data_IF_364643869511
#
_entry.id   IF_364643869511
#
_cell.length_a   1.000
_cell.length_b   1.000
_cell.length_c   1.000
_cell.angle_alpha   90.00
_cell.angle_beta   90.00
_cell.angle_gamma   90.00
#
_symmetry.space_group_name_H-M   'P 1'
#
loop_
_entity.id
_entity.type
_entity.pdbx_description
1 polymer ?
#
# COMPACT_ATOMS: atom_id res chain seq x y z
N UNK A 1 19.22 67.30 -8.95
CA UNK A 1 17.91 66.07 -9.84
C UNK A 1 18.26 64.87 -10.04
N UNK A 2 18.63 64.21 -8.98
CA UNK A 2 19.48 62.89 -8.79
C UNK A 2 18.48 61.69 -8.23
N UNK A 3 17.85 61.78 -7.38
CA UNK A 3 17.19 60.99 -6.56
C UNK A 3 16.10 60.10 -6.75
N UNK A 4 15.44 60.59 -8.26
CA UNK A 4 14.16 60.05 -8.67
C UNK A 4 14.16 58.74 -9.64
N UNK A 5 15.51 58.53 -10.04
CA UNK A 5 16.15 57.24 -11.55
C UNK A 5 16.62 56.33 -10.22
N UNK A 6 17.02 56.19 -9.23
CA UNK A 6 17.24 54.94 -8.55
C UNK A 6 16.10 54.31 -7.83
N UNK A 7 15.23 55.05 -7.31
CA UNK A 7 13.76 54.78 -6.49
C UNK A 7 12.87 53.51 -8.01
N UNK A 8 13.62 53.96 -9.21
CA UNK A 8 12.39 53.06 -9.94
C UNK A 8 12.93 51.99 -10.46
N UNK A 9 14.20 51.22 -10.08
CA UNK A 9 14.93 50.48 -11.01
C UNK A 9 14.67 49.66 -9.27
N UNK A 10 14.88 49.54 -8.63
CA UNK A 10 14.90 49.11 -7.10
C UNK A 10 13.39 48.08 -7.11
N UNK A 11 11.97 48.87 -7.64
CA UNK A 11 10.91 48.35 -7.40
C UNK A 11 10.34 47.40 -8.44
N UNK A 12 11.12 47.22 -9.66
CA UNK A 12 10.42 46.68 -11.02
C UNK A 12 11.69 45.03 -10.66
N UNK A 13 12.55 45.28 -9.95
CA UNK A 13 13.64 44.19 -9.60
C UNK A 13 12.66 43.28 -8.50
N UNK A 14 12.13 44.04 -7.47
CA UNK A 14 11.50 43.33 -6.22
C UNK A 14 10.44 42.95 -6.79
N UNK A 15 9.51 43.05 -8.26
CA UNK A 15 8.51 42.83 -8.52
C UNK A 15 8.45 41.39 -9.14
N UNK A 16 9.94 41.26 -10.28
CA UNK A 16 9.94 40.10 -11.06
C UNK A 16 10.57 38.94 -10.02
N UNK A 17 11.48 39.52 -8.71
CA UNK A 17 11.36 38.73 -7.82
C UNK A 17 10.18 37.73 -6.99
N UNK A 18 9.08 38.43 -6.88
CA UNK A 18 8.16 37.53 -6.41
C UNK A 18 6.89 37.14 -7.21
N UNK A 19 7.12 37.65 -8.63
CA UNK A 19 6.72 36.77 -9.57
C UNK A 19 7.10 35.28 -9.59
N UNK A 20 8.21 34.81 -9.59
CA UNK A 20 8.90 33.69 -9.69
C UNK A 20 8.86 32.66 -8.39
N UNK A 21 8.03 33.19 -7.19
CA UNK A 21 7.79 32.81 -6.08
C UNK A 21 6.55 31.93 -5.76
N UNK A 22 5.44 32.57 -7.21
CA UNK A 22 4.13 32.27 -7.25
C UNK A 22 3.97 30.54 -7.58
N UNK A 23 4.79 29.82 -8.49
CA UNK A 23 4.59 28.66 -8.88
C UNK A 23 4.78 27.64 -7.96
N UNK A 24 3.49 27.50 -7.12
CA UNK A 24 3.50 26.48 -6.04
C UNK A 24 2.66 25.31 -6.81
N UNK A 25 3.00 24.77 -7.29
CA UNK A 25 2.00 23.33 -7.69
C UNK A 25 1.83 22.52 -6.48
N UNK A 26 0.42 22.28 -6.61
CA UNK A 26 0.05 21.44 -5.65
C UNK A 26 0.88 20.27 -5.57
N UNK A 27 1.24 19.86 -4.27
CA UNK A 27 2.02 18.80 -4.28
C UNK A 27 0.88 17.49 -3.66
N UNK A 28 0.69 16.44 -5.07
CA UNK A 28 -0.77 16.09 -5.28
C UNK A 28 -0.25 14.62 -4.52
N UNK A 29 -0.75 14.87 -2.71
CA UNK A 29 -1.13 13.99 -2.23
C UNK A 29 -1.67 12.44 -2.74
N UNK A 30 -0.89 11.52 -3.36
CA UNK A 30 -1.80 10.68 -3.83
C UNK A 30 -1.08 9.26 -3.15
N UNK A 31 -1.76 8.29 -3.18
CA UNK A 31 -1.79 6.68 -3.35
C UNK A 31 -1.43 6.39 -4.73
N UNK A 32 0.26 6.16 -5.07
CA UNK A 32 0.65 5.55 -6.04
C UNK A 32 1.46 4.19 -6.36
N UNK A 33 1.05 3.46 -7.16
CA UNK A 33 1.61 2.05 -7.36
C UNK A 33 2.59 2.34 -8.74
N UNK A 34 4.30 1.83 -8.28
CA UNK A 34 5.33 1.48 -9.48
C UNK A 34 5.29 -0.03 -9.97
N UNK A 35 4.83 -0.12 -11.45
CA UNK A 35 5.37 -1.89 -11.83
C UNK A 35 6.73 -1.72 -11.96
N UNK A 36 7.48 -2.21 -10.83
CA UNK A 36 8.72 -2.28 -11.74
C UNK A 36 9.16 -3.76 -12.29
N UNK A 37 8.05 -4.34 -12.45
CA UNK A 37 8.72 -6.01 -13.48
C UNK A 37 8.60 -5.37 -14.53
N UNK A 38 9.18 -6.34 -15.71
CA UNK A 38 8.66 -7.07 -16.66
C UNK A 38 7.64 -6.73 -17.49
N UNK A 39 6.23 -7.36 -16.39
CA UNK A 39 5.11 -8.13 -16.84
C UNK A 39 4.28 -6.64 -16.66
N UNK A 40 2.52 -6.35 -17.53
CA UNK A 40 1.57 -5.90 -17.27
C UNK A 40 1.43 -6.34 -15.60
N UNK A 41 0.76 -5.61 -14.75
CA UNK A 41 -0.07 -5.86 -13.65
C UNK A 41 -1.16 -5.55 -13.43
N UNK A 42 -1.94 -6.39 -12.93
CA UNK A 42 -3.47 -6.05 -12.40
C UNK A 42 -3.54 -6.17 -11.01
N UNK A 43 -3.77 -4.47 -10.76
CA UNK A 43 -3.76 -4.40 -9.27
C UNK A 43 -5.48 -4.15 -8.47
N UNK A 44 -5.42 -4.64 -7.31
CA UNK A 44 -6.75 -4.30 -6.29
C UNK A 44 -6.40 -3.47 -5.61
N UNK A 45 -7.25 -2.47 -4.74
CA UNK A 45 -6.97 -2.02 -3.89
C UNK A 45 -7.75 -2.19 -2.69
N UNK A 46 -7.59 -2.39 -1.45
CA UNK A 46 -7.97 -2.37 -0.28
C UNK A 46 -8.08 -1.40 0.82
N UNK A 47 -9.10 -0.42 1.40
CA UNK A 47 -8.65 0.47 1.92
C UNK A 47 -10.08 0.64 2.79
N UNK A 48 -9.85 1.53 4.40
CA UNK A 48 -11.12 2.05 5.33
C UNK A 48 -11.08 3.89 5.01
N UNK A 49 -12.30 3.68 4.40
CA UNK A 49 -12.93 5.37 4.40
C UNK A 49 -13.79 5.59 5.87
N UNK A 50 -14.27 6.82 5.83
CA UNK A 50 -15.02 6.99 6.63
C UNK A 50 -16.31 6.24 7.02
N UNK A 51 -17.18 5.36 6.38
CA UNK A 51 -18.38 4.86 5.89
C UNK A 51 -17.57 3.63 6.50
N UNK A 52 -16.23 2.97 6.40
CA UNK A 52 -16.16 1.57 6.14
C UNK A 52 -15.01 1.08 5.36
N UNK A 53 -15.10 -0.60 5.37
CA UNK A 53 -13.97 -0.73 4.56
C UNK A 53 -14.68 -0.74 2.80
N UNK A 54 -13.74 -0.48 1.96
CA UNK A 54 -13.63 -0.40 0.27
C UNK A 54 -12.91 -1.00 -0.16
N UNK A 55 -13.19 -2.09 -1.55
CA UNK A 55 -12.26 -2.88 -2.51
C UNK A 55 -12.48 -2.20 -3.50
N UNK A 56 -11.37 -1.65 -4.38
CA UNK A 56 -11.79 -1.31 -5.49
C UNK A 56 -10.81 -2.11 -6.60
N UNK A 57 -10.84 -2.11 -8.09
CA UNK A 57 -10.50 -2.80 -9.35
C UNK A 57 -10.88 -2.52 -10.19
N UNK A 58 -9.98 -3.10 -10.89
CA UNK A 58 -8.85 -3.84 -11.39
C UNK A 58 -8.02 -2.26 -12.25
N UNK A 59 -6.59 -1.93 -11.53
CA UNK A 59 -6.02 -0.61 -12.45
C UNK A 59 -4.90 -1.86 -13.39
N UNK A 60 -5.18 -1.13 -14.55
CA UNK A 60 -3.82 -2.38 -15.32
C UNK A 60 -2.49 -1.26 -15.77
N UNK A 61 -1.14 -1.80 -14.98
CA UNK A 61 -0.79 -0.79 -14.62
C UNK A 61 0.67 -1.49 -15.88
N UNK A 62 1.25 -1.08 -16.97
CA UNK A 62 1.88 -1.47 -18.04
C UNK A 62 3.65 -1.65 -17.01
N UNK A 63 4.44 -2.96 -17.54
CA UNK A 63 5.56 -2.81 -17.26
C UNK A 63 6.85 -1.41 -17.67
N UNK A 64 6.89 -1.25 -16.00
CA UNK A 64 8.35 -0.11 -15.84
C UNK A 64 6.87 1.12 -15.73
N UNK A 65 5.89 1.22 -15.55
CA UNK A 65 5.01 2.37 -15.74
C UNK A 65 4.41 2.47 -14.14
N UNK A 66 4.07 3.70 -13.76
CA UNK A 66 3.31 4.22 -12.43
C UNK A 66 2.46 4.40 -12.30
N UNK A 67 0.88 4.08 -12.00
CA UNK A 67 -0.80 4.63 -11.36
C UNK A 67 -0.90 5.18 -10.20
N UNK A 68 -1.86 5.90 -9.98
CA UNK A 68 -2.35 6.54 -9.24
C UNK A 68 -4.06 5.73 -8.86
N UNK A 69 -3.48 4.63 -7.39
CA UNK A 69 -5.05 4.15 -7.50
C UNK A 69 -5.36 5.02 -6.60
N UNK A 70 -5.13 5.80 -6.03
CA UNK A 70 -6.18 6.73 -4.75
C UNK A 70 -5.80 8.03 -4.72
N UNK A 71 -6.42 9.02 -4.97
CA UNK A 71 -5.88 10.42 -5.61
C UNK A 71 -6.80 11.07 -4.16
N UNK A 72 -5.85 12.10 -3.72
CA UNK A 72 -5.92 12.92 -2.66
C UNK A 72 -5.46 12.38 -0.92
N UNK A 73 -5.74 13.56 -0.22
CA UNK A 73 -4.78 13.44 0.75
C UNK A 73 -4.90 11.84 1.49
N UNK A 74 -4.11 10.92 2.09
CA UNK A 74 -4.37 9.97 2.50
C UNK A 74 -4.64 9.79 4.14
N UNK A 75 -6.17 9.11 4.44
CA UNK A 75 -6.72 9.52 5.57
C UNK A 75 -6.36 8.07 6.85
N UNK A 76 -5.93 7.15 5.78
CA UNK A 76 -5.76 5.75 6.76
C UNK A 76 -4.16 5.36 6.86
N UNK A 77 -3.66 4.99 7.79
CA UNK A 77 -2.25 4.71 7.81
C UNK A 77 -2.03 3.37 6.83
N UNK A 78 -2.95 1.95 6.91
CA UNK A 78 -2.48 1.20 6.20
C UNK A 78 -3.13 0.52 5.45
N UNK A 79 -3.12 0.53 3.99
CA UNK A 79 -3.45 0.02 2.92
C UNK A 79 -3.39 -1.27 1.98
N UNK A 80 -4.01 -1.81 1.41
CA UNK A 80 -4.20 -3.61 0.97
C UNK A 80 -4.13 -3.58 -0.39
N UNK A 81 -3.10 -4.51 -0.67
CA UNK A 81 -3.29 -4.28 -2.18
C UNK A 81 -2.93 -6.18 -2.55
N UNK A 82 -3.39 -6.48 -3.99
CA UNK A 82 -3.58 -7.76 -4.43
C UNK A 82 -3.15 -7.31 -5.62
N UNK A 83 -2.36 -8.24 -6.68
CA UNK A 83 -2.04 -7.81 -7.53
C UNK A 83 -1.55 -9.29 -8.66
N UNK A 84 -1.71 -9.07 -9.49
CA UNK A 84 -1.70 -10.21 -10.53
C UNK A 84 -0.85 -10.20 -11.89
N UNK A 85 0.42 -10.86 -12.15
CA UNK A 85 0.98 -10.75 -13.40
C UNK A 85 0.15 -11.85 -14.68
N UNK A 86 -0.26 -10.41 -15.72
CA UNK A 86 -1.05 -10.80 -16.41
C UNK A 86 -0.23 -11.50 -17.62
N UNK A 87 1.15 -11.09 -17.49
CA UNK A 87 2.10 -12.39 -18.93
C UNK A 87 2.64 -13.61 -18.84
N UNK A 88 3.04 -13.44 -16.94
CA UNK A 88 3.78 -14.68 -16.69
C UNK A 88 2.89 -15.64 -15.65
N UNK A 89 1.88 -14.77 -15.37
CA UNK A 89 0.78 -15.44 -14.07
C UNK A 89 1.95 -15.19 -12.74
N UNK A 90 1.05 -16.12 -11.61
CA UNK A 90 1.42 -15.47 -10.68
C UNK A 90 0.71 -14.13 -9.93
N UNK A 91 0.62 -14.43 -8.31
CA UNK A 91 0.02 -13.10 -8.12
C UNK A 91 1.14 -12.09 -6.51
N UNK A 92 0.78 -11.20 -6.44
CA UNK A 92 0.93 -10.37 -4.94
C UNK A 92 -0.32 -10.49 -4.01
N UNK A 93 0.05 -11.44 -2.86
CA UNK A 93 -1.25 -12.01 -2.26
C UNK A 93 -0.76 -11.68 -0.67
N UNK A 94 -1.58 -11.55 0.47
CA UNK A 94 -1.62 -11.24 1.84
C UNK A 94 -2.66 -12.12 2.54
N UNK A 95 -2.32 -11.69 3.97
CA UNK A 95 -3.33 -12.62 5.01
C UNK A 95 -5.05 -11.57 4.84
N UNK A 96 -4.62 -10.06 4.48
CA UNK A 96 -5.82 -9.35 4.73
C UNK A 96 -7.15 -9.95 4.03
N UNK A 97 -7.97 -10.86 3.90
CA UNK A 97 -8.70 -11.01 3.09
C UNK A 97 -9.99 -10.43 3.01
N UNK A 98 -10.53 -9.80 1.69
CA UNK A 98 -11.14 -8.90 1.31
C UNK A 98 -11.76 -9.47 0.14
N UNK A 99 -13.13 -8.85 -0.03
CA UNK A 99 -14.16 -9.24 -1.55
C UNK A 99 -13.28 -8.48 -2.80
N UNK A 100 -13.15 -9.29 -3.99
CA UNK A 100 -12.99 -8.87 -5.70
C UNK A 100 -13.97 -9.70 -6.32
N UNK A 101 -13.65 -9.53 -7.56
CA UNK A 101 -14.47 -9.50 -8.69
C UNK A 101 -13.66 -9.87 -9.92
N UNK A 102 -13.95 -10.49 -10.81
CA UNK A 102 -12.99 -10.39 -12.24
C UNK A 102 -12.79 -9.23 -13.07
N UNK A 103 -13.71 -8.70 -13.28
CA UNK A 103 -14.42 -7.63 -13.34
C UNK A 103 -13.92 -6.19 -13.03
N UNK A 104 -14.01 -4.84 -13.47
CA UNK A 104 -14.08 -3.71 -12.55
C UNK A 104 -14.90 -3.16 -11.55
N UNK A 105 -14.56 -3.10 -9.97
CA UNK A 105 -15.55 -3.26 -9.02
C UNK A 105 -14.96 -2.21 -8.20
N UNK A 106 -16.26 -1.93 -7.70
CA UNK A 106 -15.84 -0.74 -6.03
C UNK A 106 -17.47 -2.00 -5.29
N UNK A 107 -16.52 -2.35 -3.87
CA UNK A 107 -17.41 -3.08 -3.20
C UNK A 107 -17.16 -2.69 -1.65
N UNK A 108 -18.38 -2.63 -1.15
CA UNK A 108 -18.31 -1.94 0.44
C UNK A 108 -18.66 -2.88 1.20
N UNK A 109 -17.62 -3.19 2.48
CA UNK A 109 -17.46 -4.05 3.61
C UNK A 109 -16.71 -5.13 2.71
N UNK A 110 -16.07 -6.06 4.00
CA UNK A 110 -15.39 -7.24 3.49
C UNK A 110 -15.91 -8.21 4.04
N UNK A 111 -17.20 -8.58 4.52
CA UNK A 111 -17.64 -9.45 5.26
C UNK A 111 -18.62 -10.37 4.03
N UNK A 112 -19.08 -11.73 3.79
CA UNK A 112 -19.69 -12.25 3.69
C UNK A 112 -19.22 -12.20 1.70
N UNK A 113 -18.54 -12.20 1.56
CA UNK A 113 -17.72 -12.28 0.17
C UNK A 113 -18.73 -13.16 -1.43
N UNK A 114 -18.45 -14.77 -0.95
CA UNK A 114 -19.07 -15.39 -1.43
C UNK A 114 -20.32 -15.10 -1.05
N UNK A 115 -21.39 -15.04 -0.42
CA UNK A 115 -22.25 -15.16 -0.01
C UNK A 115 -23.08 -13.97 -1.08
N UNK A 116 -22.82 -13.03 -1.24
CA UNK A 116 -22.79 -11.78 -1.60
C UNK A 116 -22.11 -11.92 -3.43
N UNK A 117 -21.65 -12.77 -3.58
CA UNK A 117 -21.22 -13.10 -4.97
C UNK A 117 -20.23 -12.62 -5.52
N UNK A 118 -18.94 -12.06 -4.75
CA UNK A 118 -18.12 -12.08 -4.92
C UNK A 118 -16.90 -12.72 -4.38
N UNK A 119 -15.62 -12.95 -4.84
CA UNK A 119 -14.35 -13.77 -4.41
C UNK A 119 -13.98 -13.36 -3.33
N UNK A 120 -13.35 -13.95 -2.28
CA UNK A 120 -12.78 -14.18 -1.00
C UNK A 120 -11.32 -14.23 -1.31
N UNK A 121 -10.51 -12.93 -1.38
CA UNK A 121 -8.77 -12.99 -2.20
C UNK A 121 -8.25 -11.90 -0.83
N UNK A 122 -6.98 -12.46 -0.91
CA UNK A 122 -5.82 -12.16 0.17
C UNK A 122 -5.14 -11.04 -0.52
N UNK A 123 -5.37 -10.09 0.62
CA UNK A 123 -4.25 -8.80 0.10
C UNK A 123 -3.29 -8.25 1.04
N UNK A 124 -2.33 -8.09 0.36
CA UNK A 124 -1.09 -8.01 1.34
C UNK A 124 -0.76 -6.46 2.12
N UNK A 125 -0.65 -6.49 3.27
CA UNK A 125 -1.00 -4.77 3.78
C UNK A 125 0.53 -4.16 3.45
N UNK A 126 0.22 -2.51 3.40
CA UNK A 126 1.35 -1.86 3.15
C UNK A 126 0.81 -0.64 4.50
N UNK A 127 2.05 -0.33 5.33
CA UNK A 127 2.02 0.75 6.01
C UNK A 127 2.52 1.80 5.42
N UNK A 128 1.96 2.99 5.30
CA UNK A 128 2.26 4.21 4.94
C UNK A 128 2.88 5.32 5.87
N UNK A 129 2.64 4.61 7.25
CA UNK A 129 3.43 5.23 8.75
C UNK A 129 2.92 6.90 8.65
N UNK A 130 1.26 7.12 8.40
CA UNK A 130 0.61 8.02 8.41
C UNK A 130 1.24 9.46 7.36
N UNK A 131 1.57 8.62 6.35
CA UNK A 131 1.95 9.76 5.09
C UNK A 131 0.73 10.17 4.63
N UNK A 132 0.79 11.20 4.01
CA UNK A 132 -0.12 11.80 3.45
C UNK A 132 -0.36 11.72 1.63
N UNK A 133 0.93 11.09 1.33
CA UNK A 133 0.97 10.62 0.05
C UNK A 133 1.86 9.25 0.07
N UNK A 134 1.67 8.15 -0.62
CA UNK A 134 2.73 7.42 -0.60
C UNK A 134 3.34 6.20 -1.86
N UNK A 135 3.95 5.69 -2.44
CA UNK A 135 4.00 5.05 -3.45
C UNK A 135 4.60 3.58 -3.10
N UNK A 136 3.97 2.57 -3.60
CA UNK A 136 4.30 1.50 -3.31
C UNK A 136 5.39 0.66 -4.84
N UNK A 137 6.53 0.62 -4.64
CA UNK A 137 7.34 -0.33 -5.55
C UNK A 137 7.08 -1.59 -5.45
N UNK A 138 6.66 -2.29 -6.97
CA UNK A 138 6.07 -3.26 -7.05
C UNK A 138 7.27 -4.04 -7.87
N UNK A 139 7.33 -5.62 -7.55
CA UNK A 139 9.02 -5.95 -7.93
C UNK A 139 8.31 -7.59 -8.25
N UNK A 140 9.04 -8.53 -8.75
CA UNK A 140 8.66 -9.58 -9.63
C UNK A 140 8.07 -10.39 -8.06
N UNK A 141 7.17 -11.31 -8.71
CA UNK A 141 6.64 -12.24 -7.10
C UNK A 141 7.55 -13.87 -7.35
N UNK A 142 8.46 -13.13 -7.08
CA UNK A 142 9.31 -14.60 -6.82
C UNK A 142 8.86 -14.35 -5.31
N UNK A 143 8.49 -15.71 -4.76
CA UNK A 143 7.59 -16.46 -3.57
C UNK A 143 7.64 -15.21 -2.38
N UNK A 144 6.81 -14.12 -2.17
CA UNK A 144 6.28 -14.00 -0.97
C UNK A 144 5.47 -14.66 0.11
N UNK A 145 5.93 -15.64 0.24
CA UNK A 145 5.77 -16.42 1.33
C UNK A 145 6.17 -15.21 2.16
N UNK A 146 5.43 -15.23 3.88
CA UNK A 146 5.63 -13.80 4.60
C UNK A 146 6.59 -14.48 5.31
N UNK A 147 7.83 -14.67 5.33
CA UNK A 147 9.04 -14.74 6.73
C UNK A 147 9.19 -13.35 6.13
N UNK A 148 8.88 -12.82 7.16
CA UNK A 148 9.25 -11.23 7.96
C UNK A 148 10.69 -10.70 7.38
N UNK A 149 11.30 -9.38 7.22
CA UNK A 149 12.63 -9.20 7.06
C UNK A 149 13.54 -9.55 8.01
N UNK A 150 14.39 -10.37 7.95
CA UNK A 150 15.62 -11.32 8.55
C UNK A 150 16.00 -10.25 9.49
N UNK A 151 16.06 -10.33 10.83
CA UNK A 151 16.63 -10.03 11.78
C UNK A 151 18.16 -10.06 11.34
N UNK A 152 18.77 -9.18 11.88
CA UNK A 152 20.39 -9.36 11.98
C UNK A 152 20.73 -10.33 12.87
N UNK A 153 21.16 -11.16 12.41
CA UNK A 153 21.54 -12.58 12.95
C UNK A 153 22.71 -12.22 14.67
N UNK A 154 21.61 -12.29 15.57
CA UNK A 154 22.66 -11.67 17.10
C UNK A 154 23.22 -13.48 16.83
N UNK A 155 24.62 -13.40 17.55
CA UNK A 155 25.16 -14.94 17.78
C UNK A 155 24.74 -15.29 19.32
N UNK A 156 24.65 -16.01 19.38
CA UNK A 156 23.82 -16.70 20.84
C UNK A 156 23.05 -16.10 21.35
N UNK A 157 22.21 -16.93 21.36
CA UNK A 157 20.99 -16.81 22.61
C UNK A 157 20.67 -18.80 23.24
N UNK A 158 20.56 -18.87 24.24
CA UNK A 158 20.28 -19.96 24.96
C UNK A 158 18.89 -20.81 25.02
N UNK A 159 18.44 -21.77 24.65
CA UNK A 159 17.03 -21.98 23.89
C UNK A 159 16.04 -22.29 25.06
N UNK A 160 15.18 -21.20 24.92
CA UNK A 160 13.65 -20.89 25.44
C UNK A 160 12.68 -22.03 24.62
N UNK A 161 12.71 -22.63 26.10
CA UNK A 161 11.16 -23.65 26.08
C UNK A 161 10.05 -23.43 25.26
N UNK A 162 9.88 -24.50 24.10
CA UNK A 162 8.51 -24.86 23.63
C UNK A 162 7.29 -24.72 25.20
N UNK A 163 6.00 -24.41 24.99
CA UNK A 163 5.30 -24.18 26.06
C UNK A 163 3.98 -25.21 25.65
N UNK A 164 3.83 -26.38 26.41
CA UNK A 164 2.66 -27.41 26.67
C UNK A 164 2.38 -28.60 26.25
N UNK A 165 2.99 -29.48 27.03
CA UNK A 165 2.60 -30.42 26.79
C UNK A 165 1.95 -31.00 27.82
N UNK A 166 0.72 -31.31 27.78
CA UNK A 166 -0.14 -31.91 28.78
C UNK A 166 0.14 -32.63 29.28
N UNK A 167 0.48 -33.25 30.77
CA UNK A 167 0.45 -34.50 31.53
C UNK A 167 -0.79 -35.21 32.35
N UNK A 168 -1.13 -36.21 31.55
CA UNK A 168 -1.93 -37.40 32.36
C UNK A 168 -2.96 -37.43 33.22
N UNK A 169 -3.98 -38.16 33.06
CA UNK A 169 -4.53 -39.00 34.03
C UNK A 169 -4.60 -40.74 34.05
N UNK A 170 -4.08 -40.68 34.73
CA UNK A 170 -3.73 -42.25 35.65
C UNK A 170 -3.85 -42.10 36.90
N UNK A 171 -4.22 -43.60 38.22
CA UNK A 171 -4.54 -44.80 37.77
C UNK A 171 -5.73 -45.24 38.23
N UNK A 172 -5.87 -46.96 37.86
CA UNK A 172 -6.32 -47.49 39.23
C UNK A 172 -7.75 -48.64 39.25
N UNK A 173 -6.66 -49.94 39.08
CA UNK A 173 -7.93 -51.07 38.78
C UNK A 173 -7.62 -51.45 40.45
N UNK A 174 -8.63 -51.52 40.88
CA UNK A 174 -8.63 -53.71 41.38
C UNK A 174 -9.73 -54.02 41.26
N UNK A 175 -9.15 -55.36 41.02
CA UNK A 175 -10.33 -56.67 41.20
C UNK A 175 -11.13 -57.02 39.99
#
# INVERSE_FOLDING_TARGET
MTFHRTITAALTGLVALVALCAWNDPAAADFRLCNNTSSRVGIALGYKDNEGWVTEGWWNVSSRACETLLRGTLVARYYYIYAIDYDRGGEWSGQAFMCSRDKEFTIKGTEDCLARGFDRTGYFEVDTGEQRAWTVQLTESTEQNPRSPGLPGMPNAPGAAQPGALPGAAPGNPK
#
